data_IF_377641052802
#
_entry.id   IF_377641052802
#
_cell.length_a   1.000
_cell.length_b   1.000
_cell.length_c   1.000
_cell.angle_alpha   90.00
_cell.angle_beta   90.00
_cell.angle_gamma   90.00
#
_symmetry.space_group_name_H-M   'P 1'
#
loop_
_entity.id
_entity.type
_entity.pdbx_description
1 polymer ?
#
# COMPACT_ATOMS: atom_id res chain seq x y z
N UNK A 1 -28.68 -0.71 9.40
CA UNK A 1 -27.53 0.02 9.21
C UNK A 1 -25.90 -0.12 8.45
N UNK A 2 -25.78 0.33 7.55
CA UNK A 2 -24.61 -0.13 6.79
C UNK A 2 -23.02 0.47 7.35
N UNK A 3 -22.31 -0.72 7.72
CA UNK A 3 -21.09 -0.55 8.44
C UNK A 3 -20.29 0.46 8.19
N UNK A 4 -19.74 1.30 9.05
CA UNK A 4 -19.38 2.57 9.05
C UNK A 4 -17.81 2.51 8.85
N UNK A 5 -16.82 2.76 8.24
CA UNK A 5 -15.37 2.42 8.26
C UNK A 5 -15.01 3.78 8.98
N UNK A 6 -13.80 3.55 9.57
CA UNK A 6 -12.82 4.18 11.09
C UNK A 6 -11.91 4.47 10.59
N UNK A 7 -10.94 3.66 10.12
CA UNK A 7 -9.70 3.74 10.12
C UNK A 7 -8.95 3.36 8.84
N UNK A 8 -8.51 3.79 8.17
CA UNK A 8 -7.83 3.49 7.02
C UNK A 8 -6.41 3.14 7.15
N UNK A 9 -5.86 1.97 6.42
CA UNK A 9 -3.95 2.14 6.65
C UNK A 9 -3.66 2.38 4.88
N UNK A 10 -2.97 3.11 4.64
CA UNK A 10 -2.30 3.86 3.70
C UNK A 10 -0.74 3.02 3.06
N UNK A 11 -0.72 1.87 2.24
CA UNK A 11 0.76 1.53 2.39
C UNK A 11 1.41 2.39 1.52
N UNK A 12 2.73 2.56 1.11
CA UNK A 12 3.26 3.34 -0.34
C UNK A 12 2.62 4.69 -0.29
N UNK A 13 2.82 5.49 0.60
CA UNK A 13 2.52 6.64 1.27
C UNK A 13 3.83 7.40 0.63
N UNK A 14 3.39 8.72 -0.14
CA UNK A 14 4.52 9.81 -0.38
C UNK A 14 3.63 11.11 -0.84
N UNK A 15 3.95 12.01 -1.21
CA UNK A 15 3.36 13.67 -1.69
C UNK A 15 2.17 13.06 -2.92
N UNK A 16 2.25 12.08 -3.69
CA UNK A 16 1.17 11.89 -4.80
C UNK A 16 -0.20 11.66 -4.16
N UNK A 17 -0.72 10.30 -5.15
CA UNK A 17 -1.45 9.83 -4.80
C UNK A 17 -2.56 9.53 -3.77
N UNK A 18 -1.63 9.05 -2.60
CA UNK A 18 -1.98 8.26 -1.25
C UNK A 18 -1.78 9.75 -0.47
N UNK A 19 -1.39 11.00 -0.39
CA UNK A 19 -1.58 11.72 0.29
C UNK A 19 -3.02 12.77 -0.01
N UNK A 20 -3.75 12.77 -1.03
CA UNK A 20 -4.82 12.63 -1.88
C UNK A 20 -5.56 12.09 -1.03
N UNK A 21 -5.53 10.61 -0.86
CA UNK A 21 -6.35 9.49 -0.46
C UNK A 21 -6.60 9.92 0.69
N UNK A 22 -5.35 10.03 1.74
CA UNK A 22 -5.38 10.29 2.89
C UNK A 22 -6.19 11.66 3.82
N UNK A 23 -5.89 12.81 2.79
CA UNK A 23 -6.40 13.56 3.29
C UNK A 23 -8.53 13.32 3.13
N UNK A 24 -8.68 12.93 1.76
CA UNK A 24 -10.30 11.85 1.28
C UNK A 24 -10.97 11.57 2.92
N UNK A 25 -9.95 10.38 2.99
CA UNK A 25 -10.21 9.48 4.62
C UNK A 25 -10.43 10.32 5.88
N UNK A 26 -9.65 10.63 5.68
CA UNK A 26 -9.69 12.07 7.10
C UNK A 26 -10.72 13.32 7.30
N UNK A 27 -11.08 13.46 6.05
CA UNK A 27 -12.15 14.35 5.36
C UNK A 27 -13.40 13.54 5.85
N UNK A 28 -13.68 12.18 5.72
CA UNK A 28 -14.63 11.33 6.31
C UNK A 28 -14.98 11.15 7.06
N UNK A 29 -13.70 11.16 7.96
CA UNK A 29 -13.44 10.82 9.60
C UNK A 29 -13.08 9.66 10.06
N UNK A 30 -12.43 9.39 9.24
CA UNK A 30 -11.63 8.08 9.21
C UNK A 30 -10.02 8.21 10.14
N UNK A 31 -9.92 7.53 11.12
CA UNK A 31 -8.08 7.51 11.24
C UNK A 31 -7.51 7.23 10.20
N UNK A 32 -6.13 7.83 10.14
CA UNK A 32 -5.60 6.87 8.84
C UNK A 32 -4.06 7.12 9.56
N UNK A 33 -3.64 5.78 9.35
CA UNK A 33 -2.00 5.20 9.37
C UNK A 33 -1.64 5.38 7.93
N UNK A 34 -0.38 5.67 7.75
CA UNK A 34 0.99 5.81 6.59
C UNK A 34 1.45 4.85 6.70
N UNK A 35 1.66 4.05 6.04
CA UNK A 35 3.27 2.64 6.02
C UNK A 35 4.03 3.13 4.77
N UNK A 36 5.05 3.63 4.94
CA UNK A 36 6.66 3.85 3.88
C UNK A 36 7.43 3.09 4.65
N UNK A 37 8.72 3.27 3.93
CA UNK A 37 10.49 2.91 4.13
C UNK A 37 10.65 4.35 5.20
N UNK A 38 10.64 5.18 4.23
CA UNK A 38 10.82 6.34 5.04
C UNK A 38 9.74 7.24 5.41
N UNK A 39 9.56 7.72 6.66
CA UNK A 39 8.31 8.19 7.64
C UNK A 39 8.54 9.48 7.55
N UNK A 40 9.50 10.12 7.33
CA UNK A 40 10.16 11.48 7.60
C UNK A 40 9.58 12.34 6.75
N UNK A 41 9.35 12.03 5.34
CA UNK A 41 8.66 12.70 4.28
C UNK A 41 7.46 12.57 4.09
N UNK A 42 6.79 11.89 5.28
CA UNK A 42 5.28 11.89 5.69
C UNK A 42 4.91 12.69 6.93
N UNK A 43 6.14 13.41 7.63
CA UNK A 43 5.77 14.61 8.88
C UNK A 43 5.07 15.24 8.94
N UNK A 44 5.15 15.82 7.43
CA UNK A 44 4.09 17.26 7.22
C UNK A 44 2.66 16.97 7.00
N UNK A 45 2.19 16.04 6.51
CA UNK A 45 1.57 15.50 5.70
C UNK A 45 0.57 14.54 7.23
N UNK A 46 1.22 13.88 8.22
CA UNK A 46 1.15 13.44 9.20
C UNK A 46 0.22 14.69 10.37
N UNK A 47 1.11 15.93 10.45
CA UNK A 47 0.72 16.47 10.88
C UNK A 47 -0.87 17.14 10.36
N UNK A 48 -0.51 17.61 9.14
CA UNK A 48 -1.88 18.43 8.77
C UNK A 48 -3.16 17.74 9.16
N UNK A 49 -2.98 16.26 8.55
CA UNK A 49 -4.40 15.45 8.73
C UNK A 49 -4.46 15.00 10.46
N UNK A 50 -3.65 14.91 11.12
CA UNK A 50 -3.69 14.38 12.25
C UNK A 50 -3.36 12.68 12.01
N UNK A 51 -2.84 11.99 11.37
CA UNK A 51 -2.75 10.83 10.61
C UNK A 51 -0.88 10.46 11.73
N UNK A 52 -0.97 9.23 11.63
CA UNK A 52 -0.06 8.07 11.84
C UNK A 52 0.89 7.93 10.88
N UNK A 53 2.23 7.45 11.13
CA UNK A 53 2.96 6.93 9.78
C UNK A 53 4.19 6.02 10.98
N UNK A 54 4.05 4.53 10.45
CA UNK A 54 4.67 3.75 10.79
C UNK A 54 5.56 2.83 9.23
N UNK A 55 6.93 3.10 9.73
CA UNK A 55 7.88 2.43 8.65
C UNK A 55 7.83 1.13 8.70
N UNK A 56 7.63 0.54 7.13
CA UNK A 56 7.33 -0.68 6.69
C UNK A 56 8.09 -0.63 5.55
N UNK A 57 9.00 -2.07 5.42
CA UNK A 57 9.19 -2.34 3.38
C UNK A 57 7.86 -3.49 3.25
N UNK A 58 7.32 -3.07 2.53
CA UNK A 58 6.04 -3.71 2.48
C UNK A 58 6.23 -5.12 1.39
N UNK A 59 7.54 -5.18 1.12
CA UNK A 59 8.11 -6.46 0.65
C UNK A 59 8.52 -7.36 1.27
N UNK A 60 8.78 -7.27 2.77
CA UNK A 60 9.16 -7.69 3.85
C UNK A 60 7.92 -8.49 4.34
N UNK A 61 7.88 -9.83 4.86
CA UNK A 61 6.41 -10.34 5.07
C UNK A 61 6.84 -9.82 7.13
N UNK A 62 8.12 -9.85 7.79
CA UNK A 62 8.23 -9.32 9.33
C UNK A 62 7.87 -7.98 9.60
N UNK A 63 8.19 -7.13 8.28
CA UNK A 63 7.60 -5.21 8.53
C UNK A 63 6.32 -5.76 8.35
N UNK A 64 5.70 -6.08 7.39
CA UNK A 64 4.22 -6.31 7.50
C UNK A 64 3.30 -6.54 8.48
N UNK A 65 3.84 -8.10 8.93
CA UNK A 65 3.04 -8.20 10.41
C UNK A 65 3.28 -7.56 11.27
N UNK A 66 4.66 -7.07 11.62
CA UNK A 66 4.75 -5.73 12.85
C UNK A 66 4.13 -4.57 12.44
N UNK A 67 3.84 -4.24 11.25
CA UNK A 67 2.61 -2.85 11.01
C UNK A 67 1.15 -3.19 11.37
N UNK A 68 0.88 -4.72 11.26
CA UNK A 68 -0.66 -5.08 11.66
C UNK A 68 -0.77 -5.24 13.26
N UNK A 69 0.38 -5.78 13.74
CA UNK A 69 0.35 -6.13 15.13
C UNK A 69 0.93 -4.69 15.96
N UNK A 70 1.46 -3.43 15.30
CA UNK A 70 0.98 -2.29 15.88
C UNK A 70 -0.30 -1.64 15.65
N UNK A 71 -1.61 -2.18 14.89
CA UNK A 71 -2.65 -1.72 14.99
C UNK A 71 -3.43 -2.64 15.42
N UNK A 72 -3.19 -3.40 15.99
CA UNK A 72 -4.46 -3.98 16.73
C UNK A 72 -5.39 -3.72 17.96
N UNK A 73 -5.16 -2.28 18.43
CA UNK A 73 -5.98 -1.82 19.27
C UNK A 73 -7.11 -0.77 18.24
N UNK A 74 -6.28 -0.84 16.75
CA UNK A 74 -7.37 -0.53 16.56
C UNK A 74 -7.05 -0.78 14.47
N UNK A 75 -7.78 -2.04 14.51
CA UNK A 75 -7.69 -2.63 13.45
C UNK A 75 -7.99 -1.76 11.85
N UNK A 76 -7.33 -1.78 11.05
CA UNK A 76 -7.97 -0.87 9.47
C UNK A 76 -8.85 -1.76 9.31
N UNK A 77 -9.88 -1.35 8.91
CA UNK A 77 -11.12 -1.36 7.73
C UNK A 77 -10.82 -1.05 6.76
N UNK A 78 -9.90 -0.02 6.09
CA UNK A 78 -10.11 0.18 4.81
C UNK A 78 -8.06 0.09 4.66
N UNK A 79 -8.17 -0.79 3.77
CA UNK A 79 -6.44 -1.44 3.50
C UNK A 79 -6.14 -0.66 1.65
N UNK A 80 -5.09 0.22 1.59
CA UNK A 80 -4.92 0.67 0.25
C UNK A 80 -3.35 0.45 0.17
N UNK A 81 -3.18 -0.39 -0.64
CA UNK A 81 -2.27 -1.07 -1.51
C UNK A 81 -1.69 -0.18 -2.67
N UNK A 82 -0.49 1.07 -2.43
CA UNK A 82 0.08 2.23 -3.36
C UNK A 82 1.60 1.92 -4.19
N UNK A 83 2.14 0.97 -3.41
CA UNK A 83 3.99 0.73 -3.84
C UNK A 83 3.93 0.59 -5.11
N UNK A 84 5.11 1.25 -5.84
CA UNK A 84 5.18 0.73 -7.38
C UNK A 84 6.23 0.61 -7.60
N UNK A 85 7.23 -0.06 -8.26
CA UNK A 85 8.11 -0.22 -8.50
C UNK A 85 8.57 -1.04 -9.92
N UNK A 86 9.30 -0.26 -10.71
CA UNK A 86 9.67 -1.24 -12.10
C UNK A 86 10.97 -0.48 -12.73
N UNK A 87 11.31 -2.13 -12.83
CA UNK A 87 12.47 -1.82 -14.30
C UNK A 87 12.05 -1.70 -16.18
N UNK A 88 12.24 -0.45 -16.70
CA UNK A 88 12.08 0.08 -17.95
C UNK A 88 13.12 -0.36 -18.69
N UNK A 89 12.67 -0.76 -20.26
CA UNK A 89 13.33 -1.18 -20.94
C UNK A 89 13.21 -2.34 -22.05
N UNK A 90 14.13 -2.34 -23.28
CA UNK A 90 14.09 -3.22 -24.25
C UNK A 90 14.32 -4.58 -23.02
N UNK A 91 13.35 -5.43 -23.67
CA UNK A 91 13.58 -6.86 -23.10
C UNK A 91 14.41 -7.60 -22.35
N UNK A 92 15.53 -7.59 -23.74
CA UNK A 92 16.44 -8.51 -23.88
C UNK A 92 17.71 -7.36 -23.17
N UNK A 93 17.18 -5.86 -22.38
CA UNK A 93 18.45 -5.32 -21.50
C UNK A 93 18.16 -5.36 -20.56
N UNK A 94 16.95 -6.02 -19.92
CA UNK A 94 16.44 -5.87 -18.47
C UNK A 94 17.30 -6.13 -17.51
N UNK A 95 18.01 -5.56 -16.31
CA UNK A 95 18.23 -6.57 -15.37
C UNK A 95 17.10 -6.93 -14.26
N UNK A 96 17.63 -8.33 -14.54
CA UNK A 96 16.89 -9.41 -13.85
C UNK A 96 16.90 -9.16 -11.93
N UNK A 97 17.55 -8.42 -11.64
CA UNK A 97 17.63 -7.83 -10.14
C UNK A 97 16.20 -7.25 -9.90
N UNK A 98 16.51 -5.94 -11.06
CA UNK A 98 15.23 -4.97 -10.66
C UNK A 98 14.10 -4.69 -10.96
N UNK A 99 14.20 -6.58 -11.99
CA UNK A 99 13.17 -6.94 -12.36
C UNK A 99 12.65 -7.84 -10.78
N UNK A 100 13.33 -8.58 -10.17
CA UNK A 100 12.81 -9.27 -9.13
C UNK A 100 12.52 -8.32 -8.19
N UNK A 101 13.25 -7.59 -8.22
CA UNK A 101 13.08 -6.17 -6.46
C UNK A 101 11.55 -5.18 -7.17
N UNK A 102 11.40 -5.07 -8.35
CA UNK A 102 9.75 -4.60 -9.19
C UNK A 102 8.78 -5.08 -8.36
N UNK A 103 8.83 -7.06 -8.75
CA UNK A 103 7.87 -7.90 -8.31
C UNK A 103 7.20 -7.92 -6.51
N UNK A 104 8.73 -7.49 -6.01
CA UNK A 104 9.10 -7.86 -4.62
C UNK A 104 7.99 -6.56 -4.09
N UNK A 105 7.93 -5.71 -5.03
CA UNK A 105 7.65 -4.59 -4.31
C UNK A 105 6.02 -4.20 -5.08
N UNK A 106 5.82 -4.54 -6.38
CA UNK A 106 4.17 -4.27 -6.85
C UNK A 106 3.62 -5.44 -6.79
N UNK A 107 3.72 -6.66 -6.73
CA UNK A 107 3.00 -7.79 -6.23
C UNK A 107 2.87 -8.71 -5.25
N UNK A 108 4.21 -8.95 -5.01
CA UNK A 108 4.47 -9.84 -3.78
C UNK A 108 4.28 -8.64 -2.38
N UNK A 109 4.48 -7.56 -1.92
CA UNK A 109 4.16 -6.81 -1.16
C UNK A 109 2.88 -6.72 -0.97
N UNK A 110 1.95 -6.28 -2.30
CA UNK A 110 0.55 -6.61 -2.28
C UNK A 110 -0.66 -7.78 -2.13
N UNK A 111 0.39 -8.79 -2.14
CA UNK A 111 -0.21 -9.76 -1.29
C UNK A 111 0.05 -10.15 -0.14
N UNK A 112 1.16 -9.82 0.61
CA UNK A 112 1.37 -9.78 1.76
C UNK A 112 0.29 -8.79 3.14
N UNK A 113 0.56 -7.86 2.31
CA UNK A 113 -0.59 -6.62 3.02
C UNK A 113 -1.73 -7.41 2.93
N UNK A 114 -2.42 -7.71 2.10
CA UNK A 114 -3.93 -8.11 1.54
C UNK A 114 -3.69 -9.36 2.42
N UNK A 115 -3.18 -10.18 2.56
CA UNK A 115 -3.36 -11.44 3.42
C UNK A 115 -3.25 -10.85 4.93
N UNK A 116 -2.92 -9.82 5.62
CA UNK A 116 -3.38 -9.34 7.06
C UNK A 116 -3.74 -8.90 6.75
N UNK A 117 -4.66 -8.21 6.30
CA UNK A 117 -5.55 -7.36 6.20
C UNK A 117 -6.76 -8.39 5.93
N UNK A 118 -6.98 -9.14 5.67
CA UNK A 118 -8.06 -9.93 5.01
C UNK A 118 -8.53 -10.91 5.96
N UNK A 119 -7.23 -11.98 7.07
CA UNK A 119 -6.69 -12.18 8.04
C UNK A 119 -8.00 -11.61 9.33
N UNK A 120 -7.82 -10.17 9.22
CA UNK A 120 -8.75 -9.57 10.00
C UNK A 120 -10.10 -9.18 9.64
N UNK A 121 -10.50 -8.78 8.80
CA UNK A 121 -11.08 -8.37 8.01
C UNK A 121 -12.50 -9.70 7.93
N UNK A 122 -11.75 -10.78 7.60
CA UNK A 122 -12.84 -11.65 7.83
C UNK A 122 -13.68 -12.24 8.86
N UNK A 123 -12.88 -12.32 9.95
CA UNK A 123 -13.17 -12.24 11.55
C UNK A 123 -14.10 -11.36 12.18
N UNK A 124 -14.14 -10.17 11.48
CA UNK A 124 -15.01 -8.92 11.39
C UNK A 124 -16.16 -9.06 10.89
N UNK A 125 -16.03 -9.66 9.56
CA UNK A 125 -17.48 -9.67 8.36
C UNK A 125 -17.00 -8.24 8.21
N UNK A 126 -16.22 -7.21 7.74
CA UNK A 126 -16.21 -5.82 7.71
C UNK A 126 -14.99 -5.59 7.37
N UNK A 127 -14.95 -5.03 5.54
CA UNK A 127 -13.04 -4.49 5.30
C UNK A 127 -13.63 -4.18 3.88
N UNK A 128 -12.56 -3.04 3.97
CA UNK A 128 -12.15 -3.00 2.34
C UNK A 128 -10.41 -3.14 1.43
N UNK A 129 -10.13 -3.82 0.97
CA UNK A 129 -9.09 -3.73 0.34
C UNK A 129 -8.70 -3.24 -1.42
N UNK A 130 -8.06 -2.26 -1.17
CA UNK A 130 -7.90 -1.63 -2.67
C UNK A 130 -6.33 -1.00 -3.12
N UNK A 131 -6.24 -1.75 -4.19
CA UNK A 131 -5.29 -1.89 -5.17
C UNK A 131 -4.76 -1.25 -6.18
N UNK A 132 -3.79 -0.14 -5.99
CA UNK A 132 -3.56 0.77 -7.18
C UNK A 132 -3.04 0.07 -8.29
N UNK A 133 -3.58 -0.34 -9.31
CA UNK A 133 -3.32 -1.02 -10.62
C UNK A 133 -2.79 0.28 -11.79
N UNK A 134 -2.29 0.08 -12.91
CA UNK A 134 -1.84 0.91 -13.90
C UNK A 134 -2.45 0.01 -15.29
N UNK A 135 -2.65 0.76 -16.36
CA UNK A 135 -2.98 0.05 -17.96
C UNK A 135 -2.37 -0.98 -18.02
N UNK A 136 -1.15 -0.89 -17.77
CA UNK A 136 0.02 -2.20 -17.49
C UNK A 136 -0.55 -3.27 -16.68
N UNK A 137 -1.22 -3.66 -16.18
CA UNK A 137 -2.00 -4.53 -15.29
C UNK A 137 -3.37 -4.97 -16.21
N UNK A 138 -3.79 -4.24 -17.02
CA UNK A 138 -4.48 -5.17 -17.99
C UNK A 138 -4.06 -5.37 -19.52
N UNK A 139 -2.91 -4.71 -20.25
CA UNK A 139 -2.02 -5.19 -21.45
C UNK A 139 -0.52 -4.84 -21.23
N UNK A 140 0.14 -5.39 -21.78
CA UNK A 140 1.67 -5.53 -22.17
C UNK A 140 2.19 -3.91 -22.79
N UNK A 141 2.74 -3.46 -22.86
CA UNK A 141 3.61 -2.18 -23.38
C UNK A 141 4.98 -2.52 -23.61
N UNK A 142 5.11 -2.24 -24.97
CA UNK A 142 6.55 -2.07 -25.24
C UNK A 142 7.47 -1.31 -24.10
N UNK A 143 8.41 -2.06 -24.07
CA UNK A 143 9.61 -1.45 -22.49
C UNK A 143 9.01 -1.53 -21.39
N UNK A 144 8.20 -2.10 -21.10
CA UNK A 144 7.32 -2.28 -19.63
C UNK A 144 6.93 -3.31 -19.11
N UNK A 145 7.84 -4.44 -19.93
CA UNK A 145 7.04 -5.74 -19.61
C UNK A 145 7.51 -6.03 -17.99
N UNK A 146 8.33 -5.67 -16.67
CA UNK A 146 8.06 -5.81 -15.83
C UNK A 146 7.39 -5.11 -14.78
N UNK A 147 6.59 -4.44 -15.07
CA UNK A 147 5.87 -3.37 -14.94
C UNK A 147 4.41 -4.08 -15.27
N UNK A 148 4.15 -4.41 -16.13
CA UNK A 148 2.63 -5.70 -16.90
C UNK A 148 2.51 -6.81 -15.63
N UNK A 149 3.94 -6.58 -14.84
CA UNK A 149 3.87 -8.10 -14.19
C UNK A 149 3.42 -8.10 -12.93
N UNK A 150 3.04 -6.78 -12.45
CA UNK A 150 2.79 -6.15 -11.29
C UNK A 150 1.16 -5.59 -11.30
#
# INVERSE_FOLDING_TARGET
MVPKYQHALIVGAGPGLSASLARICRAQGLRVTMAARTVEDLKSLCDEIGASAIPCDAANAEDVVSLFGALEELPPDVVVYNPSARERGPFVGLDAKGVKEGLMITAYGAFLVAQEAAKRMVSHGHGAILFTGASASVKGYPQSAPFAMG
#
